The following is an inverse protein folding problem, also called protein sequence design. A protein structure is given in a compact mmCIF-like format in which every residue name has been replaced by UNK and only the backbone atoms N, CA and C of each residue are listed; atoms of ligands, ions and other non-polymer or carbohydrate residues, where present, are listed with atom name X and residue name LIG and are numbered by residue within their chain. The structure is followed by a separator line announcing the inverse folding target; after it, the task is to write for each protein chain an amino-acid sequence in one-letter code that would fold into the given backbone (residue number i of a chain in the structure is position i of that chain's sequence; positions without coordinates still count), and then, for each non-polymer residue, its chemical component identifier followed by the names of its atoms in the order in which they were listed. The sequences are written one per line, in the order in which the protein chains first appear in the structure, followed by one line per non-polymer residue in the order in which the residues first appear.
data_IF_593999552470
#
_entry.id   IF_593999552470
#
_cell.length_a   1.000
_cell.length_b   1.000
_cell.length_c   1.000
_cell.angle_alpha   90.00
_cell.angle_beta   90.00
_cell.angle_gamma   90.00
#
_symmetry.space_group_name_H-M   'P 1'
#
loop_
_entity.id
_entity.type
_entity.pdbx_description
1 polymer ?
#
# COMPACT_ATOMS: atom_id res chain seq x y z
N UNK A 1 63.15 -63.44 36.85
CA UNK A 1 61.47 -64.11 37.43
C UNK A 1 61.26 -62.56 36.91
N UNK A 2 60.56 -62.19 35.62
CA UNK A 2 60.81 -60.74 34.74
C UNK A 2 59.12 -60.76 34.56
N UNK A 3 58.17 -59.95 34.80
CA UNK A 3 56.66 -60.07 34.40
C UNK A 3 56.83 -59.33 33.00
N UNK A 4 56.47 -59.13 32.26
CA UNK A 4 55.86 -57.79 31.05
C UNK A 4 54.77 -57.69 31.86
N UNK A 5 54.36 -56.06 31.70
CA UNK A 5 53.17 -56.08 31.58
C UNK A 5 52.45 -55.58 30.43
N UNK A 6 51.32 -55.27 30.23
CA UNK A 6 50.45 -55.06 28.73
C UNK A 6 50.61 -53.91 28.21
N UNK A 7 51.41 -53.97 26.66
CA UNK A 7 51.17 -52.37 26.75
C UNK A 7 49.41 -52.15 25.50
N UNK A 8 49.28 -51.11 26.29
CA UNK A 8 47.81 -50.45 25.70
C UNK A 8 48.25 -49.46 24.85
N UNK A 9 47.46 -49.98 23.50
CA UNK A 9 47.82 -49.16 22.35
C UNK A 9 46.42 -48.26 22.32
N UNK A 10 47.09 -46.81 22.13
CA UNK A 10 46.09 -45.49 22.71
C UNK A 10 45.56 -45.15 20.46
N UNK A 11 44.36 -45.53 20.55
CA UNK A 11 43.77 -45.32 19.45
C UNK A 11 43.33 -43.80 19.43
N UNK A 12 44.13 -43.31 18.33
CA UNK A 12 43.91 -41.39 18.08
C UNK A 12 42.74 -41.98 17.01
N UNK A 13 41.53 -41.17 17.67
CA UNK A 13 40.32 -41.05 16.63
C UNK A 13 40.18 -39.31 16.17
N UNK A 14 41.15 -39.16 15.16
CA UNK A 14 40.77 -37.98 14.73
C UNK A 14 39.76 -37.67 13.72
N UNK A 15 38.62 -36.65 14.57
CA UNK A 15 37.35 -36.74 14.12
C UNK A 15 37.24 -35.06 13.53
N UNK A 16 37.41 -35.70 12.04
CA UNK A 16 37.36 -35.05 10.71
C UNK A 16 35.94 -33.76 11.15
N UNK A 17 36.20 -32.94 11.20
CA UNK A 17 35.15 -31.99 11.06
C UNK A 17 34.59 -31.82 9.69
N UNK A 18 33.59 -32.12 8.88
CA UNK A 18 33.42 -31.31 8.25
C UNK A 18 32.72 -29.74 8.16
N UNK A 19 32.81 -28.93 7.76
CA UNK A 19 32.40 -28.21 7.41
C UNK A 19 31.12 -27.98 6.68
N UNK A 20 29.98 -28.22 7.11
CA UNK A 20 28.56 -28.51 6.13
C UNK A 20 28.72 -26.83 5.93
N UNK A 21 29.19 -26.31 4.66
CA UNK A 21 28.56 -24.94 4.31
C UNK A 21 27.18 -24.86 4.16
N UNK A 22 26.07 -24.36 5.35
CA UNK A 22 24.80 -24.54 5.56
C UNK A 22 24.69 -23.45 3.96
N UNK A 23 23.62 -24.31 3.18
CA UNK A 23 23.06 -23.71 1.90
C UNK A 23 21.79 -22.80 2.90
N UNK A 24 21.47 -21.70 1.94
CA UNK A 24 20.36 -20.76 2.42
C UNK A 24 18.99 -21.73 2.71
N UNK A 25 18.20 -22.07 3.20
CA UNK A 25 16.80 -22.89 3.30
C UNK A 25 16.10 -22.49 2.78
N UNK A 26 15.69 -22.79 1.41
CA UNK A 26 14.59 -22.06 0.42
C UNK A 26 13.10 -22.47 1.40
N UNK A 27 12.36 -21.65 1.11
CA UNK A 27 11.24 -22.10 2.16
C UNK A 27 10.58 -23.26 1.29
N UNK A 28 10.84 -23.24 -0.24
CA UNK A 28 10.45 -24.49 -0.99
C UNK A 28 10.83 -25.74 -1.13
N UNK A 29 11.89 -26.04 -0.46
CA UNK A 29 12.87 -27.05 0.10
C UNK A 29 13.50 -27.43 -1.45
N UNK A 30 13.43 -28.59 -2.02
CA UNK A 30 14.18 -28.78 -3.17
C UNK A 30 13.32 -28.63 -4.28
N UNK A 31 14.06 -27.88 -5.32
CA UNK A 31 13.81 -27.36 -6.67
C UNK A 31 12.74 -28.50 -7.24
N UNK A 32 11.59 -28.46 -7.89
CA UNK A 32 10.88 -29.36 -8.94
C UNK A 32 11.59 -29.55 -9.94
N UNK A 33 11.63 -30.82 -10.60
CA UNK A 33 12.46 -31.37 -11.69
C UNK A 33 13.84 -31.60 -11.11
N UNK A 34 13.87 -31.91 -9.85
CA UNK A 34 15.39 -32.83 -9.37
C UNK A 34 15.48 -33.89 -9.16
N UNK A 35 16.69 -34.81 -10.21
CA UNK A 35 16.40 -35.94 -9.65
C UNK A 35 17.48 -36.29 -8.76
N UNK A 36 16.67 -37.30 -7.51
CA UNK A 36 16.98 -38.29 -6.40
C UNK A 36 17.75 -38.91 -7.03
N UNK A 37 19.04 -39.87 -6.85
CA UNK A 37 19.33 -41.00 -7.35
C UNK A 37 19.75 -41.34 -5.90
N UNK A 38 19.32 -43.06 -5.83
CA UNK A 38 19.51 -43.83 -4.62
C UNK A 38 20.34 -45.35 -5.24
N UNK A 39 22.08 -45.49 -5.07
CA UNK A 39 22.23 -46.42 -5.19
C UNK A 39 22.78 -47.40 -3.78
N UNK A 40 22.64 -48.61 -3.28
CA UNK A 40 22.79 -49.05 -2.29
C UNK A 40 24.38 -49.98 -2.50
N UNK A 41 25.16 -50.25 -1.46
CA UNK A 41 26.27 -51.34 -1.95
C UNK A 41 26.06 -52.39 -0.37
N UNK A 42 26.99 -53.35 -0.45
CA UNK A 42 26.80 -54.84 -0.24
C UNK A 42 28.50 -54.63 -0.63
N UNK A 43 29.06 -55.04 1.12
CA UNK A 43 30.66 -55.67 1.36
C UNK A 43 30.46 -56.94 1.82
N UNK A 44 31.24 -57.80 1.64
CA UNK A 44 30.65 -58.73 2.26
C UNK A 44 32.51 -59.71 2.05
N UNK A 45 33.11 -60.85 2.60
CA UNK A 45 34.23 -61.66 2.86
C UNK A 45 34.31 -62.95 2.09
N UNK A 46 34.44 -63.36 0.80
CA UNK A 46 34.42 -64.55 0.02
C UNK A 46 36.32 -65.49 0.28
N UNK A 47 36.55 -66.27 0.71
CA UNK A 47 37.84 -66.81 0.90
C UNK A 47 38.46 -65.97 1.70
N UNK A 48 38.39 -65.34 2.27
CA UNK A 48 39.44 -64.00 3.29
C UNK A 48 39.19 -62.97 2.02
N UNK A 49 38.75 -62.62 1.24
CA UNK A 49 38.98 -61.43 -0.14
C UNK A 49 37.40 -60.74 0.52
N UNK A 50 37.95 -59.21 0.50
CA UNK A 50 36.49 -57.98 1.05
C UNK A 50 36.09 -58.48 -0.58
N UNK A 51 34.43 -58.44 -0.73
CA UNK A 51 33.69 -58.03 -2.13
C UNK A 51 32.90 -57.24 -2.22
N UNK A 52 32.87 -56.05 -2.72
CA UNK A 52 31.36 -55.13 -2.76
C UNK A 52 30.95 -54.94 -4.00
N UNK A 53 29.73 -55.22 -4.18
CA UNK A 53 28.57 -55.25 -4.71
C UNK A 53 27.92 -53.83 -4.94
N UNK A 54 27.22 -53.39 -6.07
CA UNK A 54 26.03 -52.48 -5.78
C UNK A 54 25.15 -52.53 -6.04
N UNK A 55 24.13 -52.10 -5.84
CA UNK A 55 22.36 -52.22 -5.97
C UNK A 55 22.50 -51.62 -7.87
N UNK A 56 21.63 -51.66 -8.38
CA UNK A 56 20.73 -50.44 -9.08
C UNK A 56 20.35 -49.66 -8.81
N UNK A 57 20.48 -48.47 -9.56
CA UNK A 57 20.05 -47.05 -9.15
C UNK A 57 19.28 -46.71 -8.98
N UNK A 58 17.88 -46.54 -8.06
CA UNK A 58 16.98 -46.02 -7.78
C UNK A 58 16.72 -44.45 -8.25
N UNK A 59 15.51 -43.65 -8.98
CA UNK A 59 15.94 -42.41 -9.42
C UNK A 59 13.98 -41.90 -9.12
N UNK A 60 14.45 -40.71 -8.35
CA UNK A 60 13.31 -40.38 -7.86
C UNK A 60 12.83 -38.70 -8.55
N UNK A 61 11.95 -37.89 -9.22
CA UNK A 61 11.80 -36.70 -9.60
C UNK A 61 11.19 -36.42 -8.07
N UNK A 62 11.71 -34.84 -8.18
CA UNK A 62 11.17 -34.05 -7.54
C UNK A 62 9.75 -33.32 -7.88
N UNK A 63 8.43 -33.67 -7.37
CA UNK A 63 7.52 -32.98 -7.99
C UNK A 63 7.54 -31.74 -7.71
N UNK A 64 6.64 -30.49 -8.78
CA UNK A 64 5.92 -29.15 -8.50
C UNK A 64 4.91 -29.34 -7.24
N UNK A 65 5.25 -28.18 -6.36
CA UNK A 65 4.28 -28.31 -4.93
C UNK A 65 3.72 -26.52 -5.71
N UNK A 66 2.67 -26.29 -6.25
CA UNK A 66 2.30 -24.84 -6.29
C UNK A 66 1.36 -24.52 -5.18
N UNK A 67 2.23 -23.28 -4.73
CA UNK A 67 1.62 -22.52 -3.66
C UNK A 67 2.03 -21.06 -3.86
N UNK A 68 0.91 -20.05 -3.22
CA UNK A 68 1.10 -18.57 -3.86
C UNK A 68 0.87 -17.80 -2.40
N UNK A 69 1.21 -16.60 -2.45
CA UNK A 69 0.72 -15.74 -1.34
C UNK A 69 0.54 -14.36 -2.26
N UNK A 70 -0.72 -14.04 -1.55
CA UNK A 70 -0.91 -12.33 -1.73
C UNK A 70 -0.52 -11.32 -0.50
N UNK A 71 -0.57 -10.35 -0.32
CA UNK A 71 -0.32 -9.63 0.64
C UNK A 71 -0.93 -7.62 -0.06
N UNK A 72 -1.52 -7.38 1.29
CA UNK A 72 -1.84 -6.34 0.48
C UNK A 72 -0.75 -5.14 0.96
N UNK A 73 0.31 -4.05 0.78
CA UNK A 73 1.18 -3.40 1.04
C UNK A 73 1.00 -1.80 1.56
N UNK A 74 -0.47 -1.78 1.53
CA UNK A 74 -0.91 -0.13 1.65
C UNK A 74 -0.76 -0.18 3.58
N UNK A 75 -0.48 0.20 4.20
CA UNK A 75 -0.65 -0.08 6.04
C UNK A 75 -2.04 0.50 6.65
N UNK A 76 -3.15 0.71 5.91
CA UNK A 76 -4.22 0.70 5.90
C UNK A 76 -5.62 1.38 4.95
N UNK A 77 -6.47 1.74 5.42
CA UNK A 77 -7.09 2.43 3.81
C UNK A 77 -6.66 3.68 3.57
N UNK A 78 -6.71 3.38 2.44
CA UNK A 78 -5.84 4.51 1.55
C UNK A 78 -7.26 5.89 1.31
N UNK A 79 -6.81 7.10 2.09
CA UNK A 79 -7.70 8.38 1.59
C UNK A 79 -7.91 8.48 -0.01
N UNK A 80 -9.28 8.71 -0.45
CA UNK A 80 -9.21 8.63 -1.66
C UNK A 80 -10.63 9.25 -2.03
N UNK A 81 -10.61 9.78 -2.83
CA UNK A 81 -11.38 11.56 -3.66
C UNK A 81 -12.18 10.94 -4.81
N UNK A 82 -12.98 11.40 -6.03
CA UNK A 82 -14.11 10.52 -6.71
C UNK A 82 -12.82 10.80 -7.66
N UNK A 83 -12.58 9.68 -9.18
CA UNK A 83 -11.54 9.10 -9.65
C UNK A 83 -10.39 7.95 -9.22
N UNK A 84 -9.28 8.27 -10.11
CA UNK A 84 -8.38 7.20 -10.29
C UNK A 84 -7.79 6.80 -8.63
N UNK A 85 -8.07 5.50 -8.12
CA UNK A 85 -7.18 4.87 -6.86
C UNK A 85 -6.37 4.31 -7.50
N UNK A 86 -4.92 3.44 -6.70
CA UNK A 86 -4.00 2.69 -6.71
C UNK A 86 -3.97 1.69 -5.05
N UNK A 87 -4.25 0.38 -5.76
CA UNK A 87 -3.94 -0.40 -4.25
C UNK A 87 -2.68 -1.38 -4.94
N UNK A 88 -2.49 -1.19 -3.81
CA UNK A 88 -0.66 -1.91 -3.94
C UNK A 88 -0.76 -3.32 -3.35
N UNK A 89 -0.60 -4.32 -4.07
CA UNK A 89 -0.10 -6.13 -3.18
C UNK A 89 0.92 -6.29 -4.15
N UNK A 90 1.51 -7.68 -2.92
CA UNK A 90 2.62 -8.13 -3.50
C UNK A 90 1.95 -9.65 -3.71
N UNK A 91 2.37 -10.16 -4.83
CA UNK A 91 2.43 -11.97 -4.77
C UNK A 91 3.58 -12.12 -5.02
N UNK A 92 3.68 -13.51 -4.00
CA UNK A 92 4.64 -14.65 -4.21
C UNK A 92 4.46 -15.98 -4.42
N UNK A 93 5.52 -16.54 -5.35
CA UNK A 93 5.44 -17.85 -5.54
C UNK A 93 6.59 -18.55 -4.45
N UNK A 94 5.36 -19.14 -3.51
CA UNK A 94 5.56 -20.02 -2.63
C UNK A 94 5.95 -21.55 -2.48
N UNK A 95 5.98 -21.70 -4.17
CA UNK A 95 5.86 -22.90 -4.48
C UNK A 95 7.69 -23.77 -4.64
N UNK A 96 7.95 -24.86 -5.11
CA UNK A 96 9.17 -25.22 -5.39
C UNK A 96 9.37 -25.36 -7.22
N UNK A 97 8.65 -24.71 -7.83
CA UNK A 97 9.28 -24.64 -9.10
C UNK A 97 8.69 -23.53 -9.54
N UNK A 98 8.75 -22.64 -10.70
CA UNK A 98 8.60 -21.56 -11.79
C UNK A 98 7.27 -21.25 -11.98
N UNK A 99 6.27 -20.80 -11.79
CA UNK A 99 5.22 -20.50 -11.90
C UNK A 99 4.66 -19.41 -12.12
N UNK A 100 3.29 -18.99 -13.40
CA UNK A 100 2.92 -17.77 -13.47
C UNK A 100 1.40 -17.91 -12.77
N UNK A 101 1.13 -16.51 -12.39
CA UNK A 101 -0.28 -16.79 -11.66
C UNK A 101 -1.00 -15.62 -12.39
N UNK A 102 -2.00 -16.13 -12.45
CA UNK A 102 -3.75 -15.11 -13.49
C UNK A 102 -4.27 -14.75 -12.19
N UNK A 103 -3.82 -12.91 -12.73
CA UNK A 103 -4.81 -12.31 -11.19
C UNK A 103 -6.16 -11.67 -11.71
N UNK A 104 -6.88 -11.68 -10.48
CA UNK A 104 -8.55 -11.33 -10.75
C UNK A 104 -8.79 -10.20 -9.65
N UNK A 105 -8.76 -9.25 -10.20
CA UNK A 105 -9.46 -7.85 -9.13
C UNK A 105 -10.96 -8.08 -8.61
N UNK A 106 -11.49 -8.09 -7.52
CA UNK A 106 -12.60 -8.14 -7.02
C UNK A 106 -13.24 -7.14 -6.61
N UNK A 107 -14.09 -6.01 -6.88
CA UNK A 107 -14.55 -4.87 -6.59
C UNK A 107 -16.04 -4.84 -5.44
N UNK A 108 -16.37 -6.14 -5.64
CA UNK A 108 -17.97 -6.19 -5.53
C UNK A 108 -17.69 -6.83 -4.39
N UNK A 109 -17.39 -6.53 -3.22
CA UNK A 109 -17.30 -7.33 -1.51
C UNK A 109 -18.22 -6.71 -0.62
N UNK A 110 -18.61 -7.69 0.00
CA UNK A 110 -19.68 -7.56 0.63
C UNK A 110 -19.47 -6.78 1.98
N UNK A 111 -20.51 -5.67 2.37
CA UNK A 111 -20.22 -4.35 2.76
C UNK A 111 -20.07 -3.31 2.69
N UNK A 112 -19.30 -3.45 0.99
CA UNK A 112 -19.00 -1.81 1.15
C UNK A 112 -19.74 -0.87 0.94
N UNK A 113 -19.19 0.25 1.36
CA UNK A 113 -20.56 1.73 1.19
C UNK A 113 -20.62 2.41 -0.79
N UNK A 114 -19.81 1.78 -1.20
CA UNK A 114 -19.71 2.19 -2.77
C UNK A 114 -18.90 0.99 -3.58
N UNK A 115 -19.17 0.86 -5.02
CA UNK A 115 -18.73 0.08 -5.46
C UNK A 115 -17.42 0.69 -6.38
N UNK A 116 -16.34 0.38 -6.49
CA UNK A 116 -15.47 0.73 -7.76
C UNK A 116 -15.43 0.31 -9.04
N UNK A 117 -14.70 0.61 -9.74
CA UNK A 117 -14.95 -0.03 -11.16
C UNK A 117 -12.92 -0.63 -11.36
N UNK A 118 -12.69 -1.62 -11.96
CA UNK A 118 -11.36 -2.28 -11.89
C UNK A 118 -11.22 -1.52 -13.37
N UNK A 119 -10.33 -0.64 -13.31
CA UNK A 119 -9.39 0.03 -15.01
C UNK A 119 -8.53 -0.81 -15.43
N UNK A 120 -7.61 -1.21 -14.40
CA UNK A 120 -6.28 -2.39 -15.07
C UNK A 120 -5.60 -2.94 -13.26
N UNK A 121 -4.95 -3.96 -13.78
CA UNK A 121 -3.99 -4.27 -13.38
C UNK A 121 -2.62 -4.00 -14.14
N UNK A 122 -1.86 -3.57 -12.76
CA UNK A 122 0.10 -3.70 -13.68
C UNK A 122 0.91 -3.86 -12.58
N UNK A 123 1.82 -4.95 -13.15
CA UNK A 123 3.41 -5.16 -12.68
C UNK A 123 4.25 -3.58 -12.66
N UNK A 124 4.55 -3.15 -11.16
CA UNK A 124 5.50 -2.83 -11.37
C UNK A 124 7.15 -2.96 -11.12
N UNK A 125 7.52 -2.95 -12.78
CA UNK A 125 8.62 -3.22 -13.51
C UNK A 125 10.05 -2.34 -13.15
N UNK A 126 10.33 -1.57 -12.56
CA UNK A 126 10.74 -0.61 -12.23
C UNK A 126 11.43 -0.98 -10.28
N UNK A 127 10.57 -1.19 -9.33
CA UNK A 127 10.66 -1.74 -8.48
C UNK A 127 10.79 -0.68 -7.57
N UNK A 128 10.28 -0.01 -7.81
CA UNK A 128 10.03 1.56 -6.98
C UNK A 128 8.69 1.61 -5.81
N UNK A 129 8.14 0.34 -5.99
CA UNK A 129 6.27 0.86 -5.30
C UNK A 129 5.73 1.82 -5.63
N UNK A 130 5.73 2.16 -6.68
CA UNK A 130 4.88 3.51 -7.00
C UNK A 130 4.11 3.41 -8.23
N UNK A 131 3.47 3.13 -8.74
CA UNK A 131 2.85 2.78 -10.19
C UNK A 131 2.93 4.55 -10.83
N UNK A 132 3.90 3.97 -12.13
CA UNK A 132 4.09 4.74 -12.85
C UNK A 132 3.76 4.49 -14.23
N UNK A 133 2.82 5.57 -15.12
CA UNK A 133 1.87 4.95 -16.10
C UNK A 133 3.05 5.62 -17.42
N UNK A 134 2.85 4.50 -17.94
CA UNK A 134 3.90 3.97 -19.76
C UNK A 134 5.18 3.33 -18.96
N UNK A 135 5.39 3.36 -17.43
CA UNK A 135 6.82 2.46 -17.44
C UNK A 135 6.54 1.41 -17.16
N UNK A 136 5.27 1.04 -16.24
CA UNK A 136 4.89 0.34 -15.39
C UNK A 136 4.22 -1.14 -16.71
N UNK A 137 3.96 -2.01 -16.18
CA UNK A 137 3.68 -2.87 -17.17
C UNK A 137 1.96 -3.38 -16.58
N UNK A 138 1.17 -2.26 -18.16
CA UNK A 138 -0.16 -2.37 -17.79
C UNK A 138 -0.78 -4.14 -18.43
N UNK A 139 -1.26 -5.22 -17.62
CA UNK A 139 -1.56 -6.54 -17.84
C UNK A 139 -2.59 -6.98 -18.45
N UNK A 140 -2.73 -7.57 -20.08
CA UNK A 140 -4.17 -7.70 -20.77
C UNK A 140 -4.53 -8.86 -20.16
N UNK A 141 -5.97 -9.21 -20.48
CA UNK A 141 -6.69 -10.64 -20.42
C UNK A 141 -6.47 -11.60 -20.75
N UNK A 142 -6.19 -13.40 -20.28
CA UNK A 142 -6.33 -12.70 -18.65
C UNK A 142 -4.72 -12.19 -18.77
N UNK A 143 -5.42 -11.55 -17.48
CA UNK A 143 -4.17 -10.78 -16.50
C UNK A 143 -3.33 -11.91 -15.80
N UNK A 144 -2.48 -12.10 -16.34
CA UNK A 144 -1.26 -13.31 -16.29
C UNK A 144 0.31 -12.19 -15.33
N UNK A 145 0.95 -13.11 -14.53
CA UNK A 145 2.45 -12.51 -14.47
C UNK A 145 3.58 -13.36 -15.38
N UNK A 146 4.29 -12.82 -15.54
CA UNK A 146 5.57 -12.84 -16.27
C UNK A 146 5.70 -14.65 -14.81
N UNK A 147 6.28 -15.65 -15.50
CA UNK A 147 6.93 -16.94 -15.00
C UNK A 147 7.82 -16.28 -13.48
N UNK A 148 7.06 -16.21 -12.25
CA UNK A 148 7.94 -15.95 -11.34
C UNK A 148 8.29 -17.58 -10.66
N UNK A 149 10.09 -17.58 -10.24
CA UNK A 149 10.56 -18.24 -10.04
C UNK A 149 10.64 -18.74 -8.45
N UNK A 150 10.86 -19.53 -7.75
CA UNK A 150 10.88 -20.12 -6.29
C UNK A 150 11.33 -19.05 -5.32
N UNK A 151 10.39 -18.74 -4.69
CA UNK A 151 10.36 -17.66 -3.46
C UNK A 151 10.18 -16.03 -4.04
N UNK A 152 10.28 -15.98 -5.53
CA UNK A 152 10.21 -14.70 -6.48
C UNK A 152 8.62 -13.60 -6.03
N UNK A 153 8.93 -12.98 -5.77
CA UNK A 153 7.96 -11.88 -5.33
C UNK A 153 7.80 -10.43 -6.60
N UNK A 154 6.53 -10.36 -7.22
CA UNK A 154 6.37 -9.04 -8.33
C UNK A 154 5.44 -7.99 -7.10
N UNK A 155 5.66 -6.68 -7.46
CA UNK A 155 4.65 -5.99 -7.02
C UNK A 155 3.16 -5.68 -7.92
N UNK A 156 1.98 -5.63 -7.83
CA UNK A 156 0.84 -5.57 -8.54
C UNK A 156 0.20 -4.12 -8.02
N UNK A 157 -0.29 -3.80 -9.22
CA UNK A 157 -1.24 -2.40 -9.03
C UNK A 157 -2.66 -2.79 -9.30
N UNK A 158 -3.44 -2.86 -8.48
CA UNK A 158 -4.85 -2.86 -8.71
C UNK A 158 -5.52 -1.33 -8.97
N UNK A 159 -5.89 -0.70 -10.19
CA UNK A 159 -6.07 0.88 -10.69
C UNK A 159 -7.51 0.55 -10.63
N UNK A 160 -8.29 1.51 -10.00
CA UNK A 160 -9.62 1.47 -9.91
C UNK A 160 -10.35 3.15 -10.09
N UNK A 161 -11.34 3.08 -10.52
CA UNK A 161 -12.32 4.24 -10.78
C UNK A 161 -13.11 4.39 -9.71
N UNK A 162 -12.99 5.61 -8.38
CA UNK A 162 -13.98 5.80 -7.26
C UNK A 162 -15.19 6.88 -7.84
N UNK A 163 -16.20 6.23 -8.08
CA UNK A 163 -17.27 6.99 -8.74
C UNK A 163 -17.65 8.22 -8.10
N UNK A 164 -18.71 8.97 -8.68
CA UNK A 164 -18.81 10.04 -8.13
C UNK A 164 -20.11 10.26 -7.03
N UNK A 165 -20.17 11.32 -6.22
CA UNK A 165 -21.67 11.36 -5.14
C UNK A 165 -20.99 10.14 -4.08
N UNK A 166 -19.78 9.87 -4.00
CA UNK A 166 -19.15 9.30 -2.85
C UNK A 166 -19.52 10.47 -1.54
N UNK A 167 -19.62 9.90 -0.50
CA UNK A 167 -19.69 10.84 0.75
C UNK A 167 -18.17 10.99 1.76
N UNK A 168 -17.80 11.62 2.54
CA UNK A 168 -17.04 11.27 3.46
C UNK A 168 -16.77 10.63 4.29
N UNK A 169 -15.79 9.86 4.72
CA UNK A 169 -16.01 8.38 5.51
C UNK A 169 -16.74 7.45 4.81
N UNK A 170 -16.54 6.81 3.82
CA UNK A 170 -17.21 5.79 3.28
C UNK A 170 -15.92 4.74 3.15
N UNK A 171 -16.25 3.61 3.13
CA UNK A 171 -15.28 2.34 2.91
C UNK A 171 -15.81 1.34 2.05
N UNK A 172 -14.55 1.22 0.84
CA UNK A 172 -14.53 0.35 -0.25
C UNK A 172 -13.42 -0.60 0.30
N UNK A 173 -13.54 -2.00 -0.22
CA UNK A 173 -12.93 -3.08 -0.22
C UNK A 173 -12.70 -3.72 -1.39
N UNK A 174 -11.50 -4.08 -1.92
CA UNK A 174 -11.06 -4.47 -3.31
C UNK A 174 -10.34 -5.34 -2.95
N UNK A 175 -10.66 -6.38 -3.63
CA UNK A 175 -9.71 -7.89 -3.17
C UNK A 175 -8.68 -8.08 -4.62
N UNK A 176 -7.56 -8.64 -4.71
CA UNK A 176 -6.81 -9.28 -5.21
C UNK A 176 -6.24 -10.89 -5.12
N UNK A 177 -6.86 -11.57 -6.18
CA UNK A 177 -6.76 -13.00 -6.12
C UNK A 177 -5.28 -13.16 -7.13
N UNK A 178 -4.37 -14.49 -6.74
CA UNK A 178 -3.86 -15.18 -7.48
C UNK A 178 -3.93 -16.60 -7.58
N UNK A 179 -4.09 -16.91 -8.79
CA UNK A 179 -4.25 -18.40 -8.83
C UNK A 179 -3.16 -18.86 -9.79
N UNK A 180 -2.03 -20.00 -9.36
CA UNK A 180 -1.58 -21.24 -10.17
C UNK A 180 -2.10 -21.09 -11.38
N UNK A 181 -1.47 -21.13 -12.97
CA UNK A 181 -1.76 -20.85 -14.01
C UNK A 181 -2.06 -22.48 -14.25
N UNK A 182 -0.96 -23.21 -13.90
CA UNK A 182 -0.98 -24.94 -14.04
C UNK A 182 -2.44 -25.57 -13.38
N UNK A 183 -2.84 -24.77 -12.29
CA UNK A 183 -4.11 -25.00 -11.95
C UNK A 183 -4.16 -25.23 -10.37
N UNK A 184 -5.41 -25.12 -9.96
CA UNK A 184 -5.59 -24.71 -8.03
C UNK A 184 -6.38 -25.89 -7.70
N UNK A 185 -6.73 -25.83 -6.51
CA UNK A 185 -7.61 -26.78 -6.07
C UNK A 185 -8.12 -27.60 -4.51
N UNK A 186 -8.00 -28.86 -4.05
CA UNK A 186 -7.50 -28.91 -2.48
C UNK A 186 -6.04 -29.26 -2.27
N UNK A 187 -5.66 -29.25 -1.56
CA UNK A 187 -4.48 -29.58 -1.60
C UNK A 187 -4.42 -30.98 -1.74
N UNK A 188 -2.71 -31.49 -2.21
CA UNK A 188 -2.89 -33.05 -2.83
C UNK A 188 -3.90 -33.21 -4.15
N UNK A 189 -4.37 -31.96 -5.11
CA UNK A 189 -4.25 -32.31 -5.99
C UNK A 189 -3.57 -32.46 -7.11
N UNK A 190 -3.67 -33.40 -8.03
CA UNK A 190 -2.68 -33.73 -9.07
C UNK A 190 -2.88 -33.45 -10.49
N UNK A 191 -1.81 -32.59 -10.88
CA UNK A 191 -1.79 -32.27 -12.19
C UNK A 191 -0.95 -33.20 -12.98
N UNK A 192 -1.11 -33.86 -13.82
CA UNK A 192 -0.24 -35.36 -13.99
C UNK A 192 0.87 -34.44 -15.49
N UNK A 193 2.03 -34.76 -15.32
CA UNK A 193 2.99 -34.04 -16.32
C UNK A 193 3.35 -32.95 -16.72
N UNK A 194 2.34 -32.15 -15.75
CA UNK A 194 2.17 -30.55 -15.87
C UNK A 194 3.39 -30.21 -15.14
N UNK A 195 4.18 -30.24 -14.39
CA UNK A 195 4.85 -30.03 -13.44
C UNK A 195 6.71 -29.94 -13.91
N UNK A 196 7.64 -28.90 -13.53
CA UNK A 196 8.87 -28.51 -14.04
C UNK A 196 9.88 -30.13 -14.46
N UNK A 197 10.37 -29.76 -15.30
CA UNK A 197 10.73 -31.22 -15.54
C UNK A 197 10.18 -32.43 -16.40
N UNK A 198 8.62 -32.54 -16.66
CA UNK A 198 8.11 -33.40 -16.76
C UNK A 198 7.52 -34.39 -15.26
N UNK A 199 7.45 -33.73 -14.27
CA UNK A 199 7.24 -33.84 -13.36
C UNK A 199 5.78 -33.94 -12.86
N UNK A 200 4.84 -34.38 -11.77
CA UNK A 200 3.72 -33.87 -11.57
C UNK A 200 3.25 -32.51 -11.22
N UNK A 201 2.58 -31.78 -11.34
CA UNK A 201 2.13 -30.51 -10.06
C UNK A 201 1.34 -31.04 -9.57
N UNK A 202 1.25 -30.79 -7.89
CA UNK A 202 0.75 -30.76 -6.48
C UNK A 202 -0.05 -29.71 -6.29
N UNK A 203 -1.00 -29.16 -5.74
CA UNK A 203 -1.53 -28.24 -5.24
C UNK A 203 -0.67 -28.58 -3.49
N UNK A 204 -0.34 -27.57 -3.52
CA UNK A 204 -0.14 -27.02 -2.00
C UNK A 204 -0.57 -26.84 -1.23
N UNK A 205 -0.13 -26.01 0.45
CA UNK A 205 -1.38 -25.66 1.58
C UNK A 205 -2.11 -24.42 1.26
N UNK A 206 -1.77 -23.86 0.48
CA UNK A 206 -2.52 -22.33 -0.06
C UNK A 206 -3.34 -22.70 -0.70
N UNK A 207 -4.00 -24.13 -1.51
CA UNK A 207 -4.37 -24.27 -2.47
C UNK A 207 -4.67 -24.35 -3.90
N UNK A 208 -3.47 -23.50 -3.99
CA UNK A 208 -2.68 -22.36 -5.78
C UNK A 208 -3.11 -21.15 -5.75
N UNK A 209 -3.92 -20.67 -4.65
CA UNK A 209 -4.84 -19.41 -5.08
C UNK A 209 -4.46 -18.98 -3.90
N UNK A 210 -4.21 -17.46 -3.25
CA UNK A 210 -4.67 -16.86 -2.55
C UNK A 210 -5.29 -15.47 -2.73
N UNK A 211 -6.08 -14.44 -1.97
CA UNK A 211 -6.52 -13.48 -1.57
C UNK A 211 -6.32 -12.44 -0.83
N UNK A 212 -6.23 -11.58 -0.81
CA UNK A 212 -5.52 -10.03 0.28
C UNK A 212 -6.77 -9.21 -0.43
N UNK A 213 -7.24 -8.09 0.55
CA UNK A 213 -7.86 -6.98 0.33
C UNK A 213 -7.20 -5.86 1.19
N UNK A 214 -7.41 -4.92 -0.45
CA UNK A 214 -6.87 -3.57 -0.08
C UNK A 214 -8.02 -2.98 0.69
N UNK A 215 -8.39 -1.54 1.75
CA UNK A 215 -9.34 -0.80 1.66
C UNK A 215 -9.40 0.57 1.37
N UNK A 216 -10.04 1.10 0.55
CA UNK A 216 -10.06 2.53 0.53
C UNK A 216 -11.18 3.46 1.52
N UNK A 217 -10.96 4.44 1.42
CA UNK A 217 -11.75 5.42 2.75
C UNK A 217 -11.73 6.50 1.88
N UNK A 218 -13.07 7.17 1.81
CA UNK A 218 -13.42 8.42 1.04
C UNK A 218 -13.45 9.73 1.89
N UNK A 219 -12.05 10.64 1.61
CA UNK A 219 -11.93 11.84 2.51
C UNK A 219 -11.84 13.10 1.00
N UNK A 220 -13.03 13.53 1.60
CA UNK A 220 -13.49 14.54 1.08
C UNK A 220 -13.47 16.06 2.22
N UNK A 221 -12.98 16.90 1.74
CA UNK A 221 -13.27 18.49 2.35
C UNK A 221 -13.79 19.26 1.41
N UNK A 222 -14.55 19.87 2.16
CA UNK A 222 -15.29 21.44 2.22
C UNK A 222 -15.13 22.51 2.53
N UNK A 223 -15.66 23.82 1.93
CA UNK A 223 -14.95 24.97 2.58
C UNK A 223 -16.81 25.64 2.90
N UNK A 224 -17.36 25.71 3.59
CA UNK A 224 -18.48 26.75 3.88
C UNK A 224 -18.09 28.51 4.20
N UNK A 225 -17.95 29.46 3.78
CA UNK A 225 -17.85 30.56 3.71
C UNK A 225 -18.69 31.93 4.15
N UNK A 226 -19.07 32.05 4.86
CA UNK A 226 -20.40 32.98 5.12
C UNK A 226 -19.77 33.99 5.91
N UNK A 227 -20.60 35.32 5.45
CA UNK A 227 -20.24 36.82 6.00
C UNK A 227 -21.57 36.72 6.19
N UNK A 228 -20.53 38.19 7.38
CA UNK A 228 -21.94 39.03 8.23
C UNK A 228 -21.59 40.14 8.12
N UNK A 229 -22.35 40.95 9.05
CA UNK A 229 -22.18 42.82 9.70
C UNK A 229 -22.83 43.30 11.39
N UNK A 230 -21.92 43.89 11.76
CA UNK A 230 -22.65 44.27 12.70
C UNK A 230 -22.30 46.10 12.43
N UNK A 231 -23.37 46.66 13.19
CA UNK A 231 -23.27 48.41 12.67
C UNK A 231 -23.22 48.96 14.60
N UNK A 232 -22.59 49.88 14.67
CA UNK A 232 -22.51 50.95 15.23
C UNK A 232 -22.46 52.28 14.92
N UNK A 233 -23.51 53.09 14.89
CA UNK A 233 -23.42 54.48 14.97
C UNK A 233 -23.05 55.34 15.68
N UNK A 234 -23.02 56.49 14.98
CA UNK A 234 -21.65 57.59 15.98
C UNK A 234 -22.64 58.23 17.46
N UNK A 235 -24.00 57.38 17.79
CA UNK A 235 -25.30 58.17 18.49
C UNK A 235 -25.42 56.38 19.42
N UNK A 236 -24.57 55.38 19.26
CA UNK A 236 -24.72 53.84 20.19
C UNK A 236 -26.06 53.20 19.71
N UNK A 237 -26.20 53.50 18.29
CA UNK A 237 -27.64 52.53 17.73
C UNK A 237 -27.02 51.81 16.40
N UNK A 238 -27.82 51.25 15.88
CA UNK A 238 -27.43 50.18 14.85
C UNK A 238 -27.87 50.65 13.53
N UNK A 239 -27.69 51.92 13.65
CA UNK A 239 -28.23 52.66 12.47
C UNK A 239 -27.62 52.58 11.38
N UNK A 240 -27.00 52.32 9.73
CA UNK A 240 -25.99 52.81 8.82
C UNK A 240 -26.44 54.41 8.36
N UNK A 241 -25.94 54.86 9.62
CA UNK A 241 -25.75 56.36 8.77
C UNK A 241 -24.06 57.09 8.18
N UNK A 242 -23.92 58.18 7.60
CA UNK A 242 -22.63 58.48 7.41
C UNK A 242 -21.82 58.79 8.93
N UNK A 243 -20.67 57.94 9.31
CA UNK A 243 -19.85 57.75 10.18
C UNK A 243 -19.83 56.72 10.98
N UNK A 244 -21.02 55.45 10.66
CA UNK A 244 -21.08 54.51 11.58
C UNK A 244 -20.32 53.67 11.20
N UNK A 245 -19.89 52.46 12.14
CA UNK A 245 -18.36 51.40 11.90
C UNK A 245 -19.44 50.49 11.30
N UNK A 246 -19.39 49.81 10.67
CA UNK A 246 -19.38 48.57 9.88
C UNK A 246 -18.37 47.59 10.52
N UNK A 247 -18.85 46.24 11.18
CA UNK A 247 -17.42 45.21 11.62
C UNK A 247 -18.62 44.16 10.64
N UNK A 248 -17.38 43.62 9.94
CA UNK A 248 -17.48 42.42 9.26
C UNK A 248 -17.07 41.70 9.63
N UNK A 249 -17.74 40.08 9.82
CA UNK A 249 -17.19 38.92 10.14
C UNK A 249 -17.42 37.88 9.07
N UNK A 250 -16.29 37.23 8.36
CA UNK A 250 -15.92 35.79 7.79
C UNK A 250 -15.78 35.12 8.60
N UNK A 251 -16.86 34.07 8.11
CA UNK A 251 -16.18 32.49 8.90
C UNK A 251 -16.05 32.23 7.97
N UNK A 252 -15.11 31.12 7.81
CA UNK A 252 -14.71 30.01 6.96
C UNK A 252 -14.91 28.74 7.83
N UNK A 253 -15.92 27.77 7.59
CA UNK A 253 -16.06 26.32 8.16
C UNK A 253 -15.49 25.19 7.52
N UNK A 254 -14.58 24.37 7.32
CA UNK A 254 -14.19 23.32 6.96
C UNK A 254 -14.60 22.25 7.81
N UNK A 255 -15.02 21.19 6.85
CA UNK A 255 -15.92 20.05 7.13
C UNK A 255 -15.17 18.95 6.30
N UNK A 256 -15.36 17.61 6.83
CA UNK A 256 -14.72 16.40 6.43
C UNK A 256 -13.77 16.61 7.11
N UNK A 257 -13.40 15.21 6.33
CA UNK A 257 -11.57 14.11 6.90
C UNK A 257 -10.31 14.99 6.65
N UNK A 258 -10.61 15.43 5.58
CA UNK A 258 -9.28 16.18 4.92
C UNK A 258 -9.24 17.16 5.38
N UNK A 259 -7.68 17.93 5.09
CA UNK A 259 -7.62 19.25 5.27
C UNK A 259 -7.87 19.93 3.73
N UNK A 260 -7.66 21.55 3.59
CA UNK A 260 -7.78 22.62 2.77
C UNK A 260 -6.37 23.10 2.68
N UNK A 261 -5.40 22.67 2.03
CA UNK A 261 -3.97 23.60 1.62
C UNK A 261 -4.26 25.15 1.21
N UNK A 262 -3.11 25.84 0.98
CA UNK A 262 -2.93 27.13 0.76
C UNK A 262 -4.42 28.27 0.97
N UNK A 263 -4.97 28.00 2.06
CA UNK A 263 -6.39 28.28 1.74
C UNK A 263 -5.82 29.96 2.68
N UNK A 264 -6.39 31.19 1.12
CA UNK A 264 -6.23 32.28 2.06
C UNK A 264 -8.09 33.01 1.57
N UNK A 265 -7.77 34.09 2.56
CA UNK A 265 -9.78 34.82 2.36
C UNK A 265 -9.31 35.93 1.97
N UNK A 266 -10.25 36.65 1.00
CA UNK A 266 -9.91 38.38 0.53
C UNK A 266 -11.69 38.56 0.33
N UNK A 267 -11.75 40.07 1.01
CA UNK A 267 -12.64 40.87 0.99
C UNK A 267 -12.58 42.53 0.52
N UNK A 268 -12.99 42.57 -0.77
CA UNK A 268 -12.54 44.06 -1.11
C UNK A 268 -13.93 45.02 0.36
N UNK A 269 -13.27 46.31 -0.02
CA UNK A 269 -13.73 46.89 0.81
C UNK A 269 -15.08 47.73 -0.32
N UNK A 270 -15.97 47.87 0.64
CA UNK A 270 -17.67 48.53 -0.45
C UNK A 270 -17.42 49.97 -0.57
N UNK A 271 -17.89 50.15 -1.59
CA UNK A 271 -18.12 51.77 -2.41
C UNK A 271 -18.64 51.97 -1.46
N UNK A 272 -18.36 53.11 -0.97
CA UNK A 272 -19.08 54.89 0.18
C UNK A 272 -18.63 53.84 1.78
N UNK A 273 -17.72 53.07 1.54
CA UNK A 273 -17.22 53.31 2.92
C UNK A 273 -15.18 53.27 2.89
N UNK A 274 -14.53 53.65 3.97
CA UNK A 274 -13.38 53.84 4.48
C UNK A 274 -12.79 52.15 5.36
N UNK A 275 -11.92 51.88 4.85
CA UNK A 275 -11.43 50.96 6.32
C UNK A 275 -10.55 51.51 6.84
N UNK A 276 -11.19 50.84 8.29
CA UNK A 276 -10.47 50.94 9.53
C UNK A 276 -8.84 50.60 9.97
N UNK A 277 -8.13 51.41 10.21
CA UNK A 277 -6.61 50.33 9.64
C UNK A 277 -6.64 49.86 11.60
N UNK A 278 -5.81 48.84 11.47
CA UNK A 278 -5.47 48.13 12.86
C UNK A 278 -6.97 47.54 12.89
N UNK A 279 -7.76 47.12 12.43
CA UNK A 279 -9.06 46.39 12.84
C UNK A 279 -8.81 45.15 12.57
N UNK A 280 -7.84 44.33 11.62
CA UNK A 280 -8.17 43.34 10.88
C UNK A 280 -7.95 42.57 11.89
N UNK A 281 -8.55 41.37 12.27
CA UNK A 281 -8.23 40.11 13.10
C UNK A 281 -8.36 38.82 12.83
N UNK A 282 -7.99 37.73 12.65
CA UNK A 282 -7.79 36.63 12.41
C UNK A 282 -8.22 35.82 13.80
N UNK A 283 -9.30 34.57 14.20
CA UNK A 283 -9.35 34.04 15.40
C UNK A 283 -9.30 34.70 16.47
N UNK A 284 -9.60 36.26 16.20
CA UNK A 284 -9.42 37.29 17.49
C UNK A 284 -8.10 37.87 17.87
N UNK A 285 -7.29 37.18 16.90
CA UNK A 285 -6.05 37.49 17.11
C UNK A 285 -5.94 38.92 15.98
N UNK A 286 -5.38 39.98 16.47
CA UNK A 286 -5.03 40.77 15.89
C UNK A 286 -4.10 41.00 15.16
N UNK A 287 -4.00 41.76 13.56
CA UNK A 287 -3.36 41.27 12.51
C UNK A 287 -2.94 42.67 12.16
N UNK A 288 -1.31 43.37 11.46
CA UNK A 288 -1.10 44.01 10.60
C UNK A 288 -1.75 44.46 9.86
N UNK A 289 -1.93 45.37 9.15
CA UNK A 289 -2.36 46.24 7.77
C UNK A 289 -1.19 45.80 6.65
N UNK A 290 -0.12 45.44 7.17
CA UNK A 290 1.27 45.36 6.32
C UNK A 290 1.08 44.11 5.35
N UNK A 291 1.91 44.17 4.19
CA UNK A 291 1.82 42.93 3.90
C UNK A 291 3.40 42.07 4.20
N UNK A 292 2.96 40.81 4.23
CA UNK A 292 5.04 40.27 4.63
C UNK A 292 5.16 40.11 5.33
N UNK A 293 4.50 40.67 7.02
CA UNK A 293 4.86 40.77 8.22
C UNK A 293 4.13 39.46 9.13
N UNK A 294 2.83 39.56 8.69
CA UNK A 294 2.13 38.37 9.47
C UNK A 294 1.03 37.62 8.53
N UNK A 295 -0.32 37.27 8.77
CA UNK A 295 -0.97 36.30 7.57
C UNK A 295 -1.77 37.41 7.41
N UNK A 296 -1.98 38.85 7.73
CA UNK A 296 -2.76 39.44 7.12
C UNK A 296 -2.32 40.58 6.49
N UNK A 297 -2.93 41.20 4.90
CA UNK A 297 -2.79 42.44 4.92
C UNK A 297 -3.89 43.70 4.52
N UNK A 298 -4.24 44.61 4.89
CA UNK A 298 -5.68 45.42 4.62
C UNK A 298 -5.38 46.89 4.23
N UNK A 299 -6.36 47.48 3.24
CA UNK A 299 -6.04 48.71 3.14
C UNK A 299 -7.70 49.20 2.05
N UNK A 300 -7.71 50.35 2.05
CA UNK A 300 -8.83 50.83 0.91
C UNK A 300 -8.64 50.35 -0.09
N UNK A 301 -7.53 49.87 -1.11
CA UNK A 301 -7.47 49.77 -2.54
C UNK A 301 -7.72 48.52 -2.42
N UNK A 302 -6.99 47.87 -1.81
CA UNK A 302 -7.03 46.24 -2.01
C UNK A 302 -8.10 45.61 -1.50
N UNK A 303 -8.84 45.97 -0.03
CA UNK A 303 -9.40 45.38 0.63
C UNK A 303 -8.51 44.32 1.64
N UNK A 304 -9.32 43.55 2.04
CA UNK A 304 -8.52 42.70 3.03
C UNK A 304 -7.71 41.24 2.22
N UNK A 305 -7.32 40.95 2.70
CA UNK A 305 -6.55 39.44 2.11
C UNK A 305 -5.54 38.59 3.71
N UNK A 306 -6.41 37.50 3.93
CA UNK A 306 -5.82 36.55 4.97
C UNK A 306 -5.68 35.06 4.91
N UNK A 307 -4.26 34.65 4.53
CA UNK A 307 -3.86 33.30 4.49
C UNK A 307 -3.93 32.53 6.02
N UNK A 308 -4.74 31.64 5.64
CA UNK A 308 -5.08 30.40 7.18
C UNK A 308 -4.24 29.92 6.55
N UNK A 309 -3.53 29.16 5.73
CA UNK A 309 -2.48 28.32 5.04
C UNK A 309 -3.15 26.70 4.97
N UNK A 310 -3.20 25.75 5.94
CA UNK A 310 -3.05 24.70 6.06
C UNK A 310 -4.70 24.58 6.66
N UNK A 311 -5.57 24.48 6.40
CA UNK A 311 -7.05 24.02 7.50
C UNK A 311 -7.19 22.97 7.23
N UNK A 312 -7.08 21.83 8.55
CA UNK A 312 -7.96 20.50 8.84
C UNK A 312 -9.22 20.97 8.67
N UNK A 313 -10.00 19.64 8.25
CA UNK A 313 -11.49 19.48 8.55
C UNK A 313 -11.81 19.00 9.74
N UNK A 314 -13.17 19.90 10.33
CA UNK A 314 -13.97 20.28 11.51
C UNK A 314 -13.53 21.72 11.97
N UNK A 315 -12.10 22.20 11.13
CA UNK A 315 -11.71 23.38 11.94
C UNK A 315 -12.50 24.44 11.50
N UNK A 316 -13.03 25.31 11.70
CA UNK A 316 -13.68 26.96 11.99
C UNK A 316 -12.72 28.17 12.00
N UNK A 317 -13.09 29.14 11.07
CA UNK A 317 -11.73 30.63 11.25
C UNK A 317 -12.39 31.15 10.94
N UNK A 318 -12.29 32.53 12.37
CA UNK A 318 -12.97 34.08 11.90
C UNK A 318 -11.91 34.99 11.82
N UNK A 319 -12.18 35.95 10.57
CA UNK A 319 -11.72 37.08 10.11
C UNK A 319 -12.68 38.25 10.42
N UNK A 320 -12.76 39.21 10.84
CA UNK A 320 -13.16 40.55 11.01
C UNK A 320 -12.29 41.54 10.96
N UNK A 321 -13.09 42.63 10.55
CA UNK A 321 -12.36 44.32 9.76
C UNK A 321 -13.48 44.54 9.74
N UNK A 322 -13.35 46.05 10.25
CA UNK A 322 -13.95 47.13 10.27
C UNK A 322 -13.61 48.47 8.83
N UNK A 323 -15.20 49.11 8.44
CA UNK A 323 -14.86 49.75 7.77
C UNK A 323 -15.91 50.92 8.16
N UNK A 324 -15.39 52.37 7.95
CA UNK A 324 -16.41 53.52 8.38
C UNK A 324 -17.30 53.79 6.99
N UNK A 325 -18.53 53.78 7.26
CA UNK A 325 -19.98 54.94 6.07
C UNK A 325 -19.05 56.24 6.11
N UNK A 326 -18.72 56.39 4.91
CA UNK A 326 -18.62 57.79 4.49
C UNK A 326 -19.63 58.78 4.38
#
# INVERSE_FOLDING_TARGET
MYTKGPSYAVLAATLGAALTLASPAFAGGINAGTLIENTATATYEEGGVSQTISSNTVVVRVDELLDVTVTSLDSGPIAVTPGEAILTFEVTNQGNGPEPFELLANTTVADNDFETVVQNIAIDTNGNGVYDPGVDEILTSPETTAILEVDEAVTVFVIVDVPDGVTDQQLSQVELTANAVTGNGTPGTIFAGQGEGGGDAVVGTTTASATASGTLRVAITTLDLTKSVALVDPFGGESAVPGSTATFTLTATISGSDQIEDLVVTDLIPDGTTYVPGSLTFDAAALTDASGDDAGEGSDEAGISVSIGTAPGGTTHIITFAVTID
#
